data_IF_423002283068
#
_entry.id   IF_423002283068
#
_cell.length_a   1.000
_cell.length_b   1.000
_cell.length_c   1.000
_cell.angle_alpha   90.00
_cell.angle_beta   90.00
_cell.angle_gamma   90.00
#
_symmetry.space_group_name_H-M   'P 1'
#
loop_
_entity.id
_entity.type
_entity.pdbx_description
1 polymer ?
#
# COMPACT_ATOMS: atom_id res chain seq x y z
N UNK A 1 55.22 56.52 35.11
CA UNK A 1 54.34 55.44 35.46
C UNK A 1 53.75 55.56 34.22
N UNK A 2 53.17 53.39 33.90
CA UNK A 2 52.67 53.22 32.39
C UNK A 2 51.45 53.12 32.72
N UNK A 3 50.13 52.84 30.93
CA UNK A 3 49.72 52.08 31.27
C UNK A 3 49.37 52.08 29.92
N UNK A 4 49.68 51.07 28.79
CA UNK A 4 49.09 49.88 28.12
C UNK A 4 47.84 49.95 27.68
N UNK A 5 46.80 50.02 26.25
CA UNK A 5 47.26 48.92 25.84
C UNK A 5 46.56 49.16 24.17
N UNK A 6 46.57 49.27 23.12
CA UNK A 6 46.04 47.92 21.95
C UNK A 6 44.59 48.06 21.58
N UNK A 7 43.96 48.87 21.04
CA UNK A 7 43.62 49.02 20.49
C UNK A 7 42.94 47.92 18.91
N UNK A 8 42.80 46.45 19.46
CA UNK A 8 42.91 45.73 18.19
C UNK A 8 41.30 45.76 17.16
N UNK A 9 41.46 46.37 16.12
CA UNK A 9 40.15 45.98 15.31
C UNK A 9 39.54 44.69 15.13
N UNK A 10 38.30 44.63 15.28
CA UNK A 10 37.39 43.74 15.36
C UNK A 10 36.84 42.92 13.66
N UNK A 11 38.00 42.79 13.08
CA UNK A 11 37.14 42.02 11.32
C UNK A 11 35.66 41.55 11.55
N UNK A 12 34.84 41.72 11.47
CA UNK A 12 33.86 40.29 11.38
C UNK A 12 33.50 40.25 10.27
N UNK A 13 34.55 38.90 10.45
CA UNK A 13 34.23 37.65 9.02
C UNK A 13 32.85 37.28 9.08
N UNK A 14 31.69 37.70 8.12
CA UNK A 14 30.35 37.21 7.64
C UNK A 14 30.67 35.72 7.21
N UNK A 15 30.85 34.63 7.75
CA UNK A 15 30.48 33.49 7.34
C UNK A 15 29.27 32.89 6.39
N UNK A 16 29.19 32.64 5.29
CA UNK A 16 28.03 31.70 4.30
C UNK A 16 27.83 31.04 5.18
N UNK A 17 26.44 30.93 5.87
CA UNK A 17 25.73 29.86 6.46
C UNK A 17 25.11 29.25 5.36
N UNK A 18 25.35 28.31 4.56
CA UNK A 18 25.07 27.22 3.61
C UNK A 18 23.76 26.58 4.00
N UNK A 19 22.59 27.01 3.97
CA UNK A 19 21.41 26.30 4.07
C UNK A 19 21.22 24.91 2.99
N UNK A 20 21.25 23.98 3.65
CA UNK A 20 20.69 22.40 3.43
C UNK A 20 19.46 22.53 3.08
N UNK A 21 18.51 22.45 1.96
CA UNK A 21 17.63 22.64 1.87
C UNK A 21 17.20 21.09 1.82
N UNK A 22 16.91 20.67 3.67
CA UNK A 22 16.26 19.07 3.67
C UNK A 22 14.44 19.13 2.53
N UNK A 23 15.57 18.19 1.54
CA UNK A 23 14.70 17.27 0.53
C UNK A 23 13.33 16.44 1.25
N UNK A 24 12.18 16.96 0.69
CA UNK A 24 11.04 15.76 1.51
C UNK A 24 11.41 14.59 0.81
N UNK A 25 11.66 13.35 2.18
CA UNK A 25 11.11 11.89 1.14
C UNK A 25 10.18 11.92 1.10
N UNK A 26 9.58 11.90 0.16
CA UNK A 26 8.52 10.85 -0.56
C UNK A 26 8.20 9.79 -0.07
N UNK A 27 7.70 9.15 1.28
CA UNK A 27 7.71 7.98 1.36
C UNK A 27 6.83 6.93 0.24
N UNK A 28 7.14 5.91 -0.30
CA UNK A 28 6.77 5.40 -1.32
C UNK A 28 5.24 5.09 -0.81
N UNK A 29 4.29 4.31 -0.95
CA UNK A 29 2.85 3.90 -1.14
C UNK A 29 3.34 2.53 -0.87
N UNK A 30 2.59 2.02 -0.03
CA UNK A 30 2.43 0.63 1.10
C UNK A 30 1.78 -0.37 -0.57
N UNK A 31 3.16 -1.28 -0.31
CA UNK A 31 2.74 -2.43 -1.26
C UNK A 31 1.30 -3.20 -1.20
N UNK A 32 0.78 -2.75 0.28
CA UNK A 32 -0.70 -3.63 0.74
C UNK A 32 -1.96 -2.31 0.88
N UNK A 33 -2.52 -1.81 -0.02
CA UNK A 33 -3.61 -0.85 0.39
C UNK A 33 -4.25 -0.60 1.65
N UNK A 34 -4.51 -0.31 2.94
CA UNK A 34 -4.25 -0.05 4.03
C UNK A 34 -5.35 1.37 4.64
N UNK A 35 -6.09 1.34 5.58
CA UNK A 35 -6.74 1.63 5.96
C UNK A 35 -6.44 2.01 7.38
N UNK A 36 -6.00 3.01 8.06
CA UNK A 36 -5.62 3.38 9.21
C UNK A 36 -4.53 1.97 9.79
N UNK A 37 -3.94 1.13 8.79
CA UNK A 37 -2.98 0.64 9.12
C UNK A 37 -3.63 -0.67 9.00
N UNK A 38 -4.63 -1.48 8.60
CA UNK A 38 -5.28 -2.85 8.22
C UNK A 38 -5.84 -2.43 6.85
N UNK A 39 -5.51 -3.48 6.50
CA UNK A 39 -5.56 -3.90 4.98
C UNK A 39 -7.02 -4.61 4.38
N UNK A 40 -6.92 -3.84 3.20
CA UNK A 40 -8.49 -3.85 2.51
C UNK A 40 -9.50 -3.71 3.36
N UNK A 41 -9.36 -2.80 4.14
CA UNK A 41 -10.53 -2.03 4.81
C UNK A 41 -11.09 -3.58 6.12
N UNK A 42 -10.46 -4.90 6.66
CA UNK A 42 -10.63 -5.13 7.48
C UNK A 42 -11.31 -6.63 7.21
N UNK A 43 -11.26 -6.73 5.96
CA UNK A 43 -11.87 -7.16 5.05
C UNK A 43 -11.06 -8.97 5.46
N UNK A 44 -12.17 -10.32 5.06
CA UNK A 44 -10.97 -11.42 5.31
C UNK A 44 -10.67 -12.00 4.05
N UNK A 45 -9.32 -11.88 3.53
CA UNK A 45 -9.08 -12.21 2.17
C UNK A 45 -9.29 -13.65 1.96
N UNK A 46 -9.20 -14.67 2.60
CA UNK A 46 -9.21 -15.86 2.63
C UNK A 46 -11.18 -16.24 2.06
N UNK A 47 -11.96 -15.83 2.93
CA UNK A 47 -13.06 -15.55 3.20
C UNK A 47 -13.93 -15.37 1.56
N UNK A 48 -13.23 -15.10 0.58
CA UNK A 48 -13.23 -14.55 -0.66
C UNK A 48 -13.40 -15.93 -2.37
N UNK A 49 -12.59 -16.63 -1.56
CA UNK A 49 -12.47 -18.07 -2.16
C UNK A 49 -13.81 -19.14 -1.86
N UNK A 50 -14.35 -18.86 -0.76
CA UNK A 50 -15.70 -19.44 -0.28
C UNK A 50 -16.40 -19.56 -1.64
N UNK A 51 -16.71 -18.39 -2.65
CA UNK A 51 -17.73 -17.69 -3.19
C UNK A 51 -19.08 -17.30 -2.25
N UNK A 52 -19.10 -17.43 -0.99
CA UNK A 52 -19.95 -16.40 0.02
C UNK A 52 -19.85 -14.97 -0.27
N UNK A 53 -18.84 -13.88 -1.02
CA UNK A 53 -18.39 -12.66 -0.76
C UNK A 53 -17.42 -12.46 -0.54
N UNK A 54 -17.16 -10.68 0.14
CA UNK A 54 -16.26 -10.50 1.02
C UNK A 54 -17.14 -10.45 2.61
N UNK A 55 -16.42 -10.83 3.73
CA UNK A 55 -16.80 -11.03 5.26
C UNK A 55 -15.92 -10.09 5.82
N UNK A 56 -15.80 -9.53 6.64
CA UNK A 56 -15.67 -8.69 7.51
C UNK A 56 -15.00 -9.55 8.62
N UNK A 57 -13.19 -9.49 8.43
CA UNK A 57 -12.76 -10.14 9.72
C UNK A 57 -13.01 -9.72 10.71
N UNK A 58 -12.26 -9.50 11.85
CA UNK A 58 -12.31 -9.79 13.48
C UNK A 58 -10.85 -9.24 14.15
N UNK A 59 -10.34 -8.19 14.77
CA UNK A 59 -9.20 -7.82 15.29
C UNK A 59 -8.49 -9.08 16.33
N UNK A 60 -9.45 -9.89 16.51
CA UNK A 60 -9.14 -11.27 17.26
C UNK A 60 -8.48 -12.22 16.85
N UNK A 61 -8.78 -12.36 15.17
CA UNK A 61 -7.88 -13.02 14.56
C UNK A 61 -7.17 -12.00 13.08
N UNK A 62 -6.15 -11.56 13.87
CA UNK A 62 -5.37 -10.82 13.00
C UNK A 62 -3.82 -11.49 12.96
N UNK A 63 -3.04 -10.97 11.43
CA UNK A 63 -1.64 -11.29 11.31
C UNK A 63 -1.21 -10.13 11.00
N UNK A 64 -0.18 -9.39 11.02
CA UNK A 64 0.87 -8.32 10.51
C UNK A 64 1.71 -8.97 9.35
N UNK A 65 0.94 -8.66 8.34
CA UNK A 65 2.07 -8.99 6.94
C UNK A 65 2.12 -7.78 6.33
N UNK A 66 3.50 -7.63 5.12
CA UNK A 66 3.54 -6.53 4.30
C UNK A 66 3.72 -5.50 5.64
N UNK A 67 3.56 -5.21 6.06
CA UNK A 67 3.44 -3.97 7.03
C UNK A 67 2.17 -3.45 7.23
N UNK A 68 1.02 -4.42 6.95
CA UNK A 68 -0.86 -4.07 6.74
C UNK A 68 -0.75 -5.13 8.34
N UNK A 69 -2.25 -4.89 8.65
CA UNK A 69 -2.79 -5.54 9.60
C UNK A 69 -3.82 -6.55 8.94
N UNK A 70 -3.80 -7.78 8.95
CA UNK A 70 -5.03 -8.46 7.56
C UNK A 70 -5.74 -9.22 8.95
N UNK A 71 -7.02 -8.53 9.09
CA UNK A 71 -8.30 -9.43 10.05
C UNK A 71 -8.72 -10.27 9.04
N UNK A 72 -8.99 -11.80 9.81
CA UNK A 72 -9.79 -12.90 9.68
C UNK A 72 -10.94 -12.89 10.46
N UNK A 73 -12.32 -13.73 9.95
CA UNK A 73 -13.42 -14.50 10.01
C UNK A 73 -13.01 -15.30 11.05
N UNK A 74 -12.24 -16.49 11.05
CA UNK A 74 -11.74 -17.17 11.90
C UNK A 74 -10.36 -17.55 12.21
N UNK A 75 -10.14 -17.70 13.39
CA UNK A 75 -8.59 -18.62 13.13
C UNK A 75 -8.08 -19.57 12.36
N UNK A 76 -8.65 -20.33 11.64
CA UNK A 76 -8.32 -21.27 10.45
C UNK A 76 -8.24 -20.75 9.08
N UNK A 77 -8.62 -18.97 9.10
CA UNK A 77 -8.75 -18.30 7.85
C UNK A 77 -7.41 -17.85 8.04
N UNK A 78 -6.66 -17.29 9.38
CA UNK A 78 -5.59 -16.65 9.70
C UNK A 78 -4.49 -17.90 9.24
N UNK A 79 -4.69 -18.80 9.51
CA UNK A 79 -3.83 -20.24 10.03
C UNK A 79 -3.44 -20.47 8.04
N UNK A 80 -4.65 -20.07 7.57
CA UNK A 80 -4.49 -20.30 5.51
C UNK A 80 -4.07 -19.23 5.22
N UNK A 81 -4.16 -18.16 5.46
CA UNK A 81 -3.32 -16.99 5.42
C UNK A 81 -1.52 -17.52 5.51
N UNK A 82 -1.59 -17.29 7.04
CA UNK A 82 -0.03 -16.88 7.18
C UNK A 82 0.71 -18.46 5.95
N UNK A 83 -0.04 -19.87 6.21
CA UNK A 83 0.36 -21.05 5.23
C UNK A 83 0.88 -20.38 3.83
N UNK A 84 0.24 -19.52 3.29
CA UNK A 84 -0.07 -19.28 2.19
C UNK A 84 -0.77 -18.35 1.67
N UNK A 85 0.14 -16.63 2.04
CA UNK A 85 -0.31 -15.56 1.62
C UNK A 85 -0.33 -14.91 -0.04
N UNK A 86 0.24 -15.37 -0.31
CA UNK A 86 0.45 -15.07 -1.98
C UNK A 86 -0.28 -15.50 -2.29
N UNK A 87 -1.16 -16.78 -2.52
CA UNK A 87 -2.30 -16.79 -3.01
C UNK A 87 -3.95 -16.25 -2.37
N UNK A 88 -3.55 -15.84 -1.38
CA UNK A 88 -4.68 -15.65 -0.83
C UNK A 88 -4.79 -13.73 -0.64
N UNK A 89 -3.87 -13.34 -0.63
CA UNK A 89 -3.89 -11.62 -0.78
C UNK A 89 -4.08 -11.67 -2.06
N UNK A 90 -4.57 -10.03 -2.41
CA UNK A 90 -4.57 -9.37 -3.35
C UNK A 90 -3.22 -9.12 -4.59
N UNK A 91 -3.78 -9.84 -5.66
CA UNK A 91 -2.49 -9.70 -6.76
C UNK A 91 -2.05 -8.18 -6.34
N UNK A 92 -2.36 -6.91 -6.71
CA UNK A 92 -1.90 -5.76 -6.81
C UNK A 92 -2.43 -4.95 -5.17
N UNK A 93 -1.60 -5.81 -3.88
CA UNK A 93 -1.86 -5.45 -2.69
C UNK A 93 -2.85 -5.18 -2.04
N UNK A 94 -4.52 -5.29 -2.68
CA UNK A 94 -5.61 -4.66 -2.42
C UNK A 94 -6.00 -3.28 -3.04
N UNK A 95 -4.91 -2.57 -4.00
CA UNK A 95 -5.47 -1.60 -5.01
C UNK A 95 -6.21 -2.07 -6.20
N UNK A 96 -6.80 -1.13 -6.30
CA UNK A 96 -7.70 -1.54 -7.68
C UNK A 96 -6.69 -1.98 -8.84
N UNK A 97 -7.52 -3.41 -8.78
CA UNK A 97 -6.29 -3.84 -10.16
C UNK A 97 -6.94 -3.29 -11.48
N UNK A 98 -8.32 -2.83 -12.01
CA UNK A 98 -8.27 -2.17 -12.92
C UNK A 98 -7.56 -0.54 -13.07
N UNK A 99 -7.21 -0.11 -12.26
CA UNK A 99 -6.30 1.22 -11.75
C UNK A 99 -4.65 0.74 -12.03
N UNK A 100 -4.52 -0.14 -11.57
CA UNK A 100 -2.74 -0.74 -11.55
C UNK A 100 -2.67 -0.88 -13.17
N UNK A 101 -4.00 -1.74 -14.07
CA UNK A 101 -3.92 -2.07 -15.42
C UNK A 101 -3.77 -0.50 -16.01
N UNK A 102 -4.45 0.26 -15.67
CA UNK A 102 -4.13 1.61 -16.21
C UNK A 102 -2.93 2.86 -15.45
N UNK A 103 -2.13 2.69 -14.70
CA UNK A 103 -0.95 2.80 -14.51
C UNK A 103 -0.93 3.91 -13.32
N UNK A 104 -1.78 3.68 -12.19
CA UNK A 104 -2.11 4.45 -11.27
C UNK A 104 -3.00 3.68 -10.02
N UNK A 105 -2.79 3.83 -8.78
CA UNK A 105 -3.05 3.29 -7.67
C UNK A 105 -5.08 4.05 -7.33
N UNK A 106 -5.48 3.11 -7.31
CA UNK A 106 -6.49 3.56 -6.72
C UNK A 106 -7.31 2.52 -5.49
N UNK A 107 -7.95 3.03 -4.38
CA UNK A 107 -8.35 2.19 -3.09
C UNK A 107 -9.55 1.38 -3.75
N UNK A 108 -9.96 0.16 -2.90
CA UNK A 108 -10.55 -1.09 -3.00
C UNK A 108 -11.52 -0.39 -2.47
N UNK A 109 -12.91 -1.16 -3.02
CA UNK A 109 -14.21 -1.68 -2.43
C UNK A 109 -14.67 -3.21 -2.40
N UNK A 110 -14.68 -3.66 -1.13
CA UNK A 110 -14.76 -5.30 -0.59
C UNK A 110 -15.68 -6.16 -1.68
N UNK A 111 -17.06 -5.02 -2.05
CA UNK A 111 -17.62 -5.86 -2.83
C UNK A 111 -17.64 -6.31 -4.56
N UNK A 112 -16.41 -5.59 -4.78
CA UNK A 112 -15.95 -5.01 -6.15
C UNK A 112 -14.83 -6.30 -6.60
N UNK A 113 -14.82 -7.70 -6.55
CA UNK A 113 -13.58 -8.47 -6.74
C UNK A 113 -14.05 -9.79 -7.80
N UNK A 114 -12.60 -9.82 -7.76
CA UNK A 114 -12.75 -11.15 -8.88
C UNK A 114 -11.73 -12.33 -8.72
N UNK A 115 -12.43 -13.54 -8.61
CA UNK A 115 -11.40 -14.19 -8.25
C UNK A 115 -10.96 -15.34 -9.79
N UNK A 116 -9.48 -15.07 -10.30
CA UNK A 116 -9.54 -15.91 -11.76
C UNK A 116 -7.89 -16.08 -11.49
N UNK A 117 -8.07 -17.35 -11.63
CA UNK A 117 -6.87 -18.53 -11.91
C UNK A 117 -6.70 -18.82 -10.50
N UNK A 118 -7.56 -18.72 -9.05
CA UNK A 118 -6.97 -19.17 -7.79
C UNK A 118 -6.66 -18.07 -7.58
N UNK A 119 -6.38 -16.49 -7.97
CA UNK A 119 -5.90 -15.23 -7.68
C UNK A 119 -7.19 -13.81 -7.07
N UNK A 120 -6.41 -13.37 -6.28
CA UNK A 120 -7.63 -12.15 -5.84
C UNK A 120 -7.61 -10.84 -6.52
N UNK A 121 -8.79 -10.54 -7.04
CA UNK A 121 -8.70 -9.34 -7.68
C UNK A 121 -9.37 -8.50 -6.94
N UNK A 122 -9.43 -6.98 -6.29
CA UNK A 122 -10.31 -6.01 -5.95
C UNK A 122 -10.56 -5.07 -6.90
N UNK A 123 -11.36 -4.08 -7.15
CA UNK A 123 -11.32 -2.98 -7.49
C UNK A 123 -12.28 -2.12 -6.65
N UNK A 124 -12.14 -1.08 -7.10
CA UNK A 124 -12.59 0.47 -6.84
C UNK A 124 -13.85 1.06 -6.37
N UNK A 125 -14.94 0.03 -7.00
CA UNK A 125 -16.28 -0.39 -7.14
C UNK A 125 -16.53 -0.97 -8.45
N UNK A 126 -17.81 -1.57 -8.42
CA UNK A 126 -18.73 -2.35 -9.30
C UNK A 126 -18.33 -1.87 -10.70
N UNK A 127 -18.54 -0.41 -11.15
CA UNK A 127 -18.06 0.12 -12.28
C UNK A 127 -16.93 -0.40 -12.86
N UNK A 128 -15.36 -0.39 -12.38
CA UNK A 128 -14.40 -0.36 -12.48
C UNK A 128 -14.24 -1.83 -12.57
N UNK A 129 -15.06 -2.97 -11.75
CA UNK A 129 -14.80 -4.42 -12.01
C UNK A 129 -15.89 -4.62 -13.32
N UNK A 130 -16.65 -4.21 -13.87
CA UNK A 130 -17.12 -4.36 -15.01
C UNK A 130 -16.03 -3.98 -16.14
N UNK A 131 -15.49 -3.32 -16.35
CA UNK A 131 -14.14 -2.71 -17.12
C UNK A 131 -13.58 -3.66 -16.80
N UNK A 132 -13.28 -3.93 -15.84
CA UNK A 132 -11.85 -5.30 -15.65
C UNK A 132 -12.41 -6.64 -15.93
N UNK A 133 -13.60 -6.92 -16.29
CA UNK A 133 -14.15 -7.83 -16.59
C UNK A 133 -13.82 -8.40 -18.41
N UNK A 134 -14.01 -7.09 -18.85
CA UNK A 134 -14.22 -7.16 -20.23
C UNK A 134 -12.83 -7.67 -20.74
N UNK A 135 -11.81 -7.42 -20.37
CA UNK A 135 -10.59 -8.11 -20.80
C UNK A 135 -9.68 -8.74 -19.45
N UNK A 136 -9.93 -9.58 -18.36
CA UNK A 136 -9.12 -10.03 -17.32
C UNK A 136 -7.37 -10.44 -17.74
N UNK A 137 -7.49 -10.90 -18.97
CA UNK A 137 -5.85 -11.20 -18.99
C UNK A 137 -4.88 -10.52 -18.95
N UNK A 138 -5.42 -9.18 -20.46
CA UNK A 138 -4.80 -7.90 -20.52
C UNK A 138 -4.77 -7.01 -19.72
N UNK A 139 -5.73 -6.95 -18.78
CA UNK A 139 -5.57 -6.29 -17.86
C UNK A 139 -4.54 -6.50 -16.25
N UNK A 140 -4.69 -7.84 -16.26
CA UNK A 140 -3.58 -8.17 -15.32
C UNK A 140 -2.01 -8.32 -15.77
N UNK A 141 -1.97 -8.56 -17.48
CA UNK A 141 -0.36 -8.48 -17.88
C UNK A 141 -0.28 -6.82 -17.70
N UNK A 142 -0.94 -5.48 -18.12
CA UNK A 142 -0.73 -4.24 -17.92
C UNK A 142 -0.63 -4.14 -16.40
N UNK A 143 -1.47 -4.14 -15.59
CA UNK A 143 -1.08 -4.24 -14.33
C UNK A 143 0.24 -4.87 -14.04
N UNK A 144 0.82 -6.23 -14.32
CA UNK A 144 1.79 -6.32 -13.70
C UNK A 144 3.12 -5.68 -14.26
N UNK A 145 2.74 -5.25 -15.36
CA UNK A 145 3.92 -4.38 -16.62
C UNK A 145 4.03 -2.78 -15.68
N UNK A 146 3.07 -2.54 -14.99
CA UNK A 146 2.86 -1.10 -14.18
C UNK A 146 3.39 -1.23 -12.97
N UNK A 147 3.49 -2.55 -12.13
CA UNK A 147 3.96 -2.46 -10.71
C UNK A 147 5.41 -3.29 -10.48
N UNK A 148 5.97 -2.82 -9.84
CA UNK A 148 5.73 -2.20 -8.65
C UNK A 148 6.37 -0.68 -8.97
N UNK A 149 6.06 -0.64 -10.41
CA UNK A 149 6.88 0.71 -10.49
C UNK A 149 5.60 2.06 -10.00
N UNK A 150 4.15 1.98 -10.06
CA UNK A 150 3.22 2.78 -9.49
C UNK A 150 3.09 3.09 -7.69
N UNK A 151 4.27 2.48 -7.13
CA UNK A 151 4.25 2.70 -5.88
C UNK A 151 4.97 3.73 -5.57
N UNK A 152 5.47 4.49 -6.02
CA UNK A 152 6.08 5.96 -6.01
C UNK A 152 7.67 5.67 -5.58
#
# INVERSE_FOLDING_TARGET
MPLTRRHVLLSALAAPAVLTLSRPASAREPEVFQSAGVAINGTDPVAYFSGNGPVPGSADHAVTWLGATWHFTARANREAFERDPMRHAPVFGGYCAYAASRGYLAPTQPEAWTVHEGRLYLNANLRARELWLQDIPGNIAKGQANWPGILG
#
